data_IF_842129695571
#
_entry.id   IF_842129695571
#
_cell.length_a   1.000
_cell.length_b   1.000
_cell.length_c   1.000
_cell.angle_alpha   90.00
_cell.angle_beta   90.00
_cell.angle_gamma   90.00
#
_symmetry.space_group_name_H-M   'P 1'
#
loop_
_entity.id
_entity.type
_entity.pdbx_description
1 polymer ?
#
# COMPACT_ATOMS: atom_id res chain seq x y z
N UNK A 1 14.46 -11.07 -12.64
CA UNK A 1 15.26 -11.95 -11.49
C UNK A 1 13.96 -12.89 -11.02
N UNK A 2 14.65 -13.60 -9.16
CA UNK A 2 13.75 -14.28 -9.59
C UNK A 2 13.93 -14.53 -7.94
N UNK A 3 13.01 -13.73 -6.88
CA UNK A 3 13.37 -13.80 -5.59
C UNK A 3 12.74 -15.21 -5.05
N UNK A 4 13.37 -15.48 -4.53
CA UNK A 4 13.66 -16.73 -3.77
C UNK A 4 13.54 -16.96 -2.33
N UNK A 5 12.17 -17.54 -1.59
CA UNK A 5 12.14 -17.09 0.23
C UNK A 5 12.89 -18.53 0.56
N UNK A 6 14.21 -18.59 0.48
CA UNK A 6 14.75 -19.60 1.47
C UNK A 6 14.76 -19.45 2.90
N UNK A 7 15.02 -20.40 3.74
CA UNK A 7 14.92 -20.28 5.03
C UNK A 7 16.46 -20.09 5.79
N UNK A 8 17.85 -20.22 4.46
CA UNK A 8 19.23 -20.46 4.98
C UNK A 8 19.53 -20.08 3.57
N UNK A 9 20.51 -19.78 3.18
CA UNK A 9 21.46 -19.25 2.40
C UNK A 9 22.02 -20.29 1.89
N UNK A 10 21.62 -21.65 1.72
CA UNK A 10 22.70 -23.18 1.15
C UNK A 10 21.86 -23.46 -0.08
N UNK A 11 22.47 -24.37 -0.87
CA UNK A 11 21.66 -24.70 -2.04
C UNK A 11 20.50 -25.55 -1.44
N UNK A 12 20.60 -26.54 -0.85
CA UNK A 12 19.21 -26.91 -0.10
C UNK A 12 18.00 -26.27 0.23
N UNK A 13 18.79 -25.23 1.00
CA UNK A 13 17.57 -24.09 1.42
C UNK A 13 16.81 -23.48 0.16
N UNK A 14 17.75 -23.07 -0.90
CA UNK A 14 17.18 -22.43 -1.80
C UNK A 14 16.29 -23.65 -2.94
N UNK A 15 17.00 -25.05 -2.84
CA UNK A 15 16.17 -25.94 -3.88
C UNK A 15 14.64 -26.30 -2.98
N UNK A 16 14.90 -26.30 -1.54
CA UNK A 16 13.31 -26.22 -0.77
C UNK A 16 12.50 -25.10 -0.83
N UNK A 17 13.10 -24.22 -1.41
CA UNK A 17 11.99 -23.07 -1.72
C UNK A 17 11.45 -22.89 -2.74
N UNK A 18 12.26 -23.17 -4.22
CA UNK A 18 11.76 -23.76 -5.33
C UNK A 18 10.80 -24.89 -5.14
N UNK A 19 11.10 -26.12 -4.76
CA UNK A 19 10.01 -26.96 -5.03
C UNK A 19 8.68 -26.69 -3.90
N UNK A 20 8.86 -25.52 -3.15
CA UNK A 20 7.44 -25.18 -2.34
C UNK A 20 7.12 -24.08 -2.99
N UNK A 21 7.56 -23.74 -3.98
CA UNK A 21 7.19 -22.56 -4.40
C UNK A 21 7.19 -21.39 -3.60
N UNK A 22 8.09 -20.85 -3.12
CA UNK A 22 8.30 -19.96 -2.22
C UNK A 22 9.07 -18.71 -2.84
N UNK A 23 8.56 -18.16 -4.27
CA UNK A 23 9.18 -17.34 -5.02
C UNK A 23 8.34 -16.45 -5.95
N UNK A 24 8.71 -15.40 -5.80
CA UNK A 24 8.21 -14.30 -6.93
C UNK A 24 8.98 -14.02 -7.55
N UNK A 25 8.36 -13.61 -8.81
CA UNK A 25 9.23 -13.18 -10.15
C UNK A 25 9.70 -11.73 -10.09
N UNK A 26 10.51 -11.28 -10.63
CA UNK A 26 10.63 -9.73 -10.49
C UNK A 26 11.17 -9.67 -12.04
N UNK A 27 10.34 -8.68 -12.63
CA UNK A 27 10.47 -8.34 -14.24
C UNK A 27 9.89 -7.08 -14.53
N UNK A 28 10.57 -6.34 -15.34
CA UNK A 28 10.47 -4.80 -15.75
C UNK A 28 9.49 -3.89 -14.36
N UNK A 29 9.77 -4.03 -13.53
CA UNK A 29 9.04 -3.36 -12.30
C UNK A 29 7.66 -4.12 -11.78
N UNK A 30 7.60 -5.22 -12.20
CA UNK A 30 6.55 -6.29 -12.21
C UNK A 30 6.99 -7.39 -11.40
N UNK A 31 6.78 -7.50 -9.95
CA UNK A 31 6.45 -8.77 -9.08
C UNK A 31 4.92 -9.45 -9.48
N UNK A 32 5.77 -10.77 -9.66
CA UNK A 32 4.39 -12.16 -10.00
C UNK A 32 5.19 -12.88 -9.31
N UNK A 33 3.62 -13.28 -8.52
CA UNK A 33 3.72 -14.69 -7.38
C UNK A 33 2.72 -14.79 -6.89
N UNK A 34 2.56 -15.48 -5.79
CA UNK A 34 1.58 -15.69 -5.08
C UNK A 34 1.14 -14.71 -4.06
N UNK A 35 -0.49 -14.10 -4.00
CA UNK A 35 -0.56 -13.30 -2.86
C UNK A 35 -0.08 -13.34 -1.62
N UNK A 36 0.37 -13.89 -0.78
CA UNK A 36 1.00 -14.18 -0.01
C UNK A 36 2.16 -13.98 0.29
N UNK A 37 3.06 -13.96 -0.57
CA UNK A 37 4.38 -13.63 -0.16
C UNK A 37 4.09 -12.12 -1.56
N UNK A 38 3.02 -11.40 -2.30
CA UNK A 38 2.97 -10.32 -2.43
C UNK A 38 2.84 -9.08 -1.45
N UNK A 39 1.82 -9.60 -0.61
CA UNK A 39 1.14 -8.51 0.37
C UNK A 39 2.50 -8.87 1.56
N UNK A 40 2.82 -9.95 2.08
CA UNK A 40 4.28 -9.72 2.90
C UNK A 40 5.29 -8.72 2.81
N UNK A 41 5.63 -8.82 1.33
CA UNK A 41 6.70 -7.91 0.67
C UNK A 41 6.36 -6.83 0.78
N UNK A 42 5.06 -6.31 0.38
CA UNK A 42 4.82 -4.54 0.27
C UNK A 42 4.33 -4.65 1.74
N UNK A 43 3.67 -5.01 2.11
CA UNK A 43 3.83 -5.02 4.09
C UNK A 43 4.82 -4.08 4.38
N UNK A 44 5.94 -5.34 4.27
CA UNK A 44 7.46 -5.22 4.76
C UNK A 44 8.18 -3.79 4.22
N UNK A 45 7.39 -3.77 2.91
CA UNK A 45 8.37 -2.64 2.35
C UNK A 45 7.50 -0.99 2.89
N UNK A 46 6.36 -0.85 3.04
CA UNK A 46 5.48 0.39 2.87
C UNK A 46 5.42 0.68 4.71
N UNK A 47 6.12 1.88 4.87
CA UNK A 47 5.52 2.51 6.12
C UNK A 47 5.05 3.07 6.12
N UNK A 48 3.34 3.94 7.25
CA UNK A 48 3.15 4.62 7.39
C UNK A 48 3.31 5.74 8.52
N UNK A 49 3.88 7.10 7.75
CA UNK A 49 4.56 7.48 9.00
C UNK A 49 3.45 8.60 10.28
N UNK A 50 2.24 8.94 9.38
CA UNK A 50 1.55 9.54 10.03
C UNK A 50 0.37 8.74 9.88
N UNK A 51 0.30 7.83 11.07
CA UNK A 51 -1.26 6.96 10.85
C UNK A 51 -2.35 7.25 11.69
N UNK A 52 -2.15 8.69 12.20
CA UNK A 52 -3.38 9.81 12.62
C UNK A 52 -3.39 10.87 11.94
N UNK A 53 -4.63 11.30 11.32
CA UNK A 53 -4.52 12.20 10.27
C UNK A 53 -5.90 13.48 11.13
N UNK A 54 -5.93 14.86 10.85
CA UNK A 54 -6.97 15.36 11.43
C UNK A 54 -7.54 15.72 10.05
N UNK A 55 -9.26 15.59 9.83
CA UNK A 55 -9.71 16.21 8.24
C UNK A 55 -10.32 17.52 9.23
N UNK A 56 -10.20 18.52 8.41
CA UNK A 56 -11.05 19.94 9.20
C UNK A 56 -11.78 20.45 7.69
N UNK A 57 -12.94 20.02 7.08
CA UNK A 57 -13.77 20.43 6.17
C UNK A 57 -12.83 19.71 5.15
N UNK A 58 -12.92 20.57 3.90
CA UNK A 58 -12.72 20.29 3.01
C UNK A 58 -10.71 20.29 2.54
N UNK A 59 -10.25 20.66 3.95
CA UNK A 59 -9.00 21.25 3.67
C UNK A 59 -7.95 19.62 3.51
N UNK A 60 -7.22 19.73 2.61
CA UNK A 60 -6.37 18.32 2.74
C UNK A 60 -5.72 18.33 3.79
N UNK A 61 -5.71 16.55 4.54
CA UNK A 61 -4.42 16.58 4.88
C UNK A 61 -3.59 15.35 4.49
N UNK A 62 -2.48 15.17 4.72
CA UNK A 62 -1.43 14.58 3.60
C UNK A 62 -0.90 12.91 4.88
N UNK A 63 -1.35 12.30 4.36
CA UNK A 63 -1.09 10.84 4.74
C UNK A 63 0.61 10.66 4.19
N UNK A 64 1.51 10.17 5.12
CA UNK A 64 2.82 10.44 4.63
C UNK A 64 3.12 8.61 4.93
N UNK A 65 3.67 8.62 3.23
CA UNK A 65 3.96 6.95 3.01
C UNK A 65 5.12 6.70 2.85
N UNK A 66 6.12 6.19 3.33
CA UNK A 66 7.06 6.01 3.24
C UNK A 66 7.41 4.32 2.52
N UNK A 67 8.51 4.54 1.35
CA UNK A 67 9.01 3.11 0.72
C UNK A 67 10.43 2.88 1.00
N UNK A 68 10.57 1.84 2.05
CA UNK A 68 11.94 1.09 2.31
C UNK A 68 12.55 0.53 1.32
N UNK A 69 11.90 -0.33 0.20
CA UNK A 69 12.06 -0.65 -0.73
C UNK A 69 13.01 -0.55 -1.78
N UNK A 70 13.99 -1.43 -2.83
CA UNK A 70 14.27 -0.75 -4.04
C UNK A 70 13.05 -0.45 -5.27
N UNK A 71 11.95 -1.20 -4.99
CA UNK A 71 11.18 -1.21 -5.95
C UNK A 71 9.73 -0.26 -5.81
N UNK A 72 9.74 0.24 -7.30
CA UNK A 72 8.39 1.31 -6.66
C UNK A 72 7.33 0.31 -6.83
N UNK A 73 6.29 1.27 -6.33
CA UNK A 73 4.51 0.79 -6.29
C UNK A 73 3.80 1.44 -6.79
N UNK A 74 2.99 1.21 -7.39
CA UNK A 74 1.82 1.76 -8.45
C UNK A 74 0.58 0.84 -8.03
N UNK A 75 -0.30 2.90 -6.95
CA UNK A 75 -1.40 2.13 -6.48
C UNK A 75 -2.35 2.77 -7.74
N UNK A 76 -3.65 2.30 -7.73
CA UNK A 76 -4.88 2.86 -8.29
C UNK A 76 -5.72 2.30 -7.27
N UNK A 77 -6.66 3.10 -7.23
CA UNK A 77 -7.89 3.12 -6.48
C UNK A 77 -8.97 2.49 -6.56
N UNK A 78 -9.10 1.44 -5.74
CA UNK A 78 -10.16 -0.02 -5.94
C UNK A 78 -11.35 0.70 -4.95
N UNK A 79 -12.18 1.47 -4.91
CA UNK A 79 -13.64 1.75 -4.30
C UNK A 79 -13.74 3.02 -4.35
N UNK A 80 -15.04 3.11 -3.51
CA UNK A 80 -14.80 5.50 -2.66
C UNK A 80 -15.12 4.93 -1.97
N UNK A 81 -14.98 5.58 -1.04
CA UNK A 81 -15.46 6.02 0.90
C UNK A 81 -16.40 6.65 0.19
N UNK A 82 -17.34 7.22 1.19
CA UNK A 82 -18.50 8.87 1.26
C UNK A 82 -18.04 9.66 1.96
N UNK A 83 -17.12 9.34 2.66
CA UNK A 83 -17.02 10.70 3.90
C UNK A 83 -15.22 11.04 3.46
N UNK A 84 -14.95 10.35 2.47
CA UNK A 84 -13.10 10.54 2.35
C UNK A 84 -12.64 11.11 1.11
N UNK A 85 -12.63 11.57 -0.02
CA UNK A 85 -11.37 11.81 -0.85
C UNK A 85 -9.71 11.46 -0.42
N UNK A 86 -9.62 10.33 -1.95
CA UNK A 86 -8.48 10.11 -1.77
C UNK A 86 -7.92 10.06 -3.30
N UNK A 87 -6.91 10.06 -3.68
CA UNK A 87 -6.13 9.88 -5.01
C UNK A 87 -6.54 9.10 -5.90
N UNK A 88 -6.74 8.69 -7.11
CA UNK A 88 -6.96 7.58 -8.09
C UNK A 88 -5.67 6.94 -8.00
N UNK A 89 -4.86 7.36 -8.16
CA UNK A 89 -3.48 7.47 -9.02
C UNK A 89 -2.42 7.12 -7.56
N UNK A 90 -1.21 7.00 -7.50
CA UNK A 90 0.13 7.13 -6.13
C UNK A 90 0.90 6.38 -6.84
N UNK A 91 2.41 6.39 -6.88
CA UNK A 91 3.12 6.18 -7.21
C UNK A 91 4.56 6.40 -5.83
N UNK A 92 4.52 5.17 -5.11
CA UNK A 92 5.62 5.39 -4.00
C UNK A 92 6.67 4.55 -4.49
N UNK A 93 7.70 6.02 -4.43
CA UNK A 93 8.97 5.56 -5.12
C UNK A 93 9.99 5.19 -4.28
N UNK A 94 10.85 4.52 -4.87
CA UNK A 94 11.69 3.62 -3.83
C UNK A 94 12.57 5.01 -3.07
N UNK A 95 12.75 4.54 -1.74
CA UNK A 95 13.42 5.14 -0.66
C UNK A 95 13.10 6.39 -0.38
N UNK A 96 11.79 6.80 -0.66
CA UNK A 96 11.32 7.98 -0.33
C UNK A 96 9.53 7.76 0.17
N UNK A 97 9.61 9.35 0.90
CA UNK A 97 8.00 9.36 1.23
C UNK A 97 7.28 10.03 0.82
N UNK A 98 6.20 9.26 0.24
CA UNK A 98 5.08 10.20 -0.35
C UNK A 98 4.25 10.72 0.09
N UNK A 99 3.53 12.30 0.30
CA UNK A 99 2.08 12.68 0.57
C UNK A 99 0.93 12.88 -0.03
N UNK A 100 0.50 11.50 0.28
CA UNK A 100 -0.90 11.27 -0.52
C UNK A 100 -2.30 12.60 0.21
N UNK A 101 -2.40 13.23 -0.41
CA UNK A 101 -3.81 14.38 0.04
C UNK A 101 -5.12 12.81 -0.11
N UNK A 102 -5.93 13.84 1.36
CA UNK A 102 -6.91 13.11 1.42
C UNK A 102 -7.45 14.50 2.37
N UNK A 103 -9.09 14.51 1.61
CA UNK A 103 -10.15 15.52 2.13
C UNK A 103 -11.25 14.88 2.35
N UNK A 104 -11.62 15.27 3.47
CA UNK A 104 -13.06 15.10 3.95
C UNK A 104 -14.11 15.54 3.20
N UNK A 105 -15.35 14.95 2.65
CA UNK A 105 -16.07 15.28 2.03
C UNK A 105 -17.32 15.08 2.68
N UNK A 106 -17.29 15.13 3.74
CA UNK A 106 -18.66 15.38 5.04
C UNK A 106 -18.19 16.26 5.75
N UNK A 107 -18.90 17.34 5.99
CA UNK A 107 -18.90 18.61 7.09
C UNK A 107 -19.77 17.68 8.50
N UNK A 108 -20.18 16.20 8.60
CA UNK A 108 -21.55 16.45 9.20
C UNK A 108 -20.74 15.57 10.28
N UNK A 109 -19.81 14.61 9.46
CA UNK A 109 -19.02 13.36 10.58
C UNK A 109 -17.85 13.89 11.59
N UNK A 110 -17.99 13.44 12.60
CA UNK A 110 -17.04 14.45 13.99
C UNK A 110 -16.73 12.74 14.73
N UNK A 111 -15.68 13.01 15.15
CA UNK A 111 -14.55 12.19 15.93
C UNK A 111 -13.60 11.24 15.04
N UNK A 112 -13.01 10.06 15.97
CA UNK A 112 -11.79 9.27 15.47
C UNK A 112 -12.37 7.81 14.85
N UNK A 113 -12.28 8.12 13.36
CA UNK A 113 -13.05 6.21 12.72
C UNK A 113 -11.34 5.79 11.93
N UNK A 114 -11.08 4.52 12.22
CA UNK A 114 -10.55 3.57 11.89
C UNK A 114 -10.81 3.32 10.38
N UNK A 115 -10.41 4.29 9.41
CA UNK A 115 -10.33 4.32 7.77
C UNK A 115 -9.82 3.16 7.02
N UNK A 116 -9.72 2.23 6.02
CA UNK A 116 -9.04 1.66 4.98
C UNK A 116 -9.41 2.34 3.90
N UNK A 117 -8.25 2.51 3.50
CA UNK A 117 -8.66 3.23 1.86
C UNK A 117 -7.82 1.67 0.73
N UNK A 118 -9.28 1.50 -0.10
CA UNK A 118 -8.54 0.29 -0.41
C UNK A 118 -8.39 1.28 -2.11
N UNK A 119 -6.81 0.21 -2.23
CA UNK A 119 -6.14 0.40 -3.03
C UNK A 119 -5.93 -0.92 -4.03
N UNK A 120 -5.20 -1.29 -5.38
CA UNK A 120 -4.58 -1.73 -6.29
C UNK A 120 -3.76 -1.80 -6.56
N UNK A 121 -2.62 -2.40 -6.42
CA UNK A 121 -1.07 -2.35 -6.35
C UNK A 121 -0.87 -2.86 -7.83
N UNK A 122 -0.67 -2.05 -8.94
CA UNK A 122 -0.79 -2.63 -10.58
C UNK A 122 0.23 -3.17 -11.07
N UNK A 123 1.56 -3.53 -10.23
CA UNK A 123 2.59 -3.67 -10.34
C UNK A 123 3.06 -5.01 -9.92
N UNK A 124 1.72 -5.61 -9.04
CA UNK A 124 2.38 -6.64 -7.73
C UNK A 124 0.78 -7.90 -8.31
N UNK A 125 1.36 -8.38 -9.13
CA UNK A 125 0.55 -9.69 -10.08
C UNK A 125 0.41 -10.60 -9.16
N UNK A 126 -0.88 -10.80 -8.83
CA UNK A 126 -1.00 -12.17 -8.42
C UNK A 126 -1.70 -13.16 -9.16
N UNK A 127 -2.16 -12.67 -10.71
CA UNK A 127 -2.40 -13.73 -11.70
C UNK A 127 -1.84 -12.27 -12.99
N UNK A 128 -2.59 -12.99 -14.47
CA UNK A 128 -2.04 -12.31 -15.20
C UNK A 128 -2.73 -11.24 -15.10
N UNK A 129 -2.17 -9.78 -15.43
CA UNK A 129 -2.34 -8.67 -15.00
C UNK A 129 -3.34 -8.32 -14.17
N UNK A 130 -3.51 -8.97 -12.97
CA UNK A 130 -4.37 -8.89 -11.96
C UNK A 130 -3.65 -8.45 -10.75
N UNK A 131 -3.74 -7.08 -10.39
CA UNK A 131 -2.64 -6.16 -9.45
C UNK A 131 -3.26 -6.62 -7.58
N UNK A 132 -2.31 -6.70 -7.27
CA UNK A 132 -2.80 -7.12 -5.25
C UNK A 132 -3.55 -6.10 -4.82
N UNK A 133 -4.44 -6.61 -4.42
CA UNK A 133 -5.63 -5.69 -3.78
C UNK A 133 -4.78 -5.77 -1.89
N UNK A 134 -5.05 -4.06 -1.97
CA UNK A 134 -4.85 -3.84 -0.50
C UNK A 134 -5.18 -2.72 0.37
N UNK A 135 -5.40 -2.61 1.61
CA UNK A 135 -5.88 -2.04 1.82
C UNK A 135 -5.19 -0.57 3.28
N UNK A 136 -4.74 0.58 2.58
CA UNK A 136 -4.09 1.12 3.83
C UNK A 136 -4.87 1.97 4.88
N UNK A 137 -4.52 1.14 5.91
CA UNK A 137 -5.20 1.82 7.28
C UNK A 137 -4.96 2.81 8.07
N UNK A 138 -5.83 3.84 8.52
CA UNK A 138 -5.24 4.80 9.08
C UNK A 138 -6.18 5.37 9.85
N UNK A 139 -5.93 6.18 11.26
CA UNK A 139 -7.02 6.64 11.82
C UNK A 139 -7.30 7.89 11.57
N UNK A 140 -8.74 8.25 11.34
CA UNK A 140 -8.95 9.91 11.12
C UNK A 140 -9.95 10.44 11.72
N UNK A 141 -9.12 11.49 12.29
CA UNK A 141 -10.46 12.55 13.09
C UNK A 141 -10.63 13.36 12.31
N UNK A 142 -12.13 13.88 12.36
CA UNK A 142 -12.91 14.50 11.86
C UNK A 142 -13.46 15.78 12.87
N UNK A 143 -12.68 16.87 12.24
CA UNK A 143 -12.84 18.26 13.33
C UNK A 143 -13.32 19.19 12.13
N UNK A 144 -14.51 20.07 13.03
CA UNK A 144 -14.85 21.50 12.69
C UNK A 144 -13.72 22.32 12.18
N UNK A 145 -14.19 23.13 11.22
CA UNK A 145 -13.45 23.87 10.83
C UNK A 145 -13.71 25.01 11.54
N UNK A 146 -12.84 25.67 12.14
CA UNK A 146 -12.81 26.47 13.43
C UNK A 146 -13.15 28.04 12.49
N UNK A 147 -13.85 28.54 12.46
CA UNK A 147 -14.71 29.91 12.26
C UNK A 147 -13.79 31.20 11.97
#
# INVERSE_FOLDING_TARGET
MTLVFASEQTAEGILKALLHQRTVVYYQDTLIGKAKYLDAIFAESIEIITPELILQGNKPAFLQIHNHSDISYSLVRDGKLDDISFPEKVTLQPHKTVRLPLRGESDQTRGKYLIHLPYRVSNLWVAPREGLKIDLSLIVEYQVPEE
#
